data_IF_607327455863
#
_entry.id   IF_607327455863
#
_cell.length_a   1.000
_cell.length_b   1.000
_cell.length_c   1.000
_cell.angle_alpha   90.00
_cell.angle_beta   90.00
_cell.angle_gamma   90.00
#
_symmetry.space_group_name_H-M   'P 1'
#
loop_
_entity.id
_entity.type
_entity.pdbx_description
1 polymer ?
2 non-polymer ?
3 non-polymer ?
4 non-polymer ?
5 non-polymer ?
6 water ?
#
# COMPACT_ATOMS: atom_id res chain seq x y z
N UNK A 2 -0.09 -11.33 -14.24
CA UNK A 2 0.56 -10.22 -13.49
C UNK A 2 -0.44 -9.06 -13.37
N UNK A 3 -0.49 -8.39 -12.20
CA UNK A 3 -1.39 -7.17 -12.16
C UNK A 3 -0.97 -6.11 -13.15
N UNK A 4 -1.97 -5.34 -13.59
CA UNK A 4 -1.70 -4.16 -14.43
C UNK A 4 -0.91 -3.11 -13.66
N UNK A 5 -1.16 -3.05 -12.37
CA UNK A 5 -0.40 -2.18 -11.49
C UNK A 5 -0.46 -2.66 -10.07
N UNK A 6 0.69 -2.49 -9.39
CA UNK A 6 0.78 -2.79 -7.99
C UNK A 6 1.13 -1.48 -7.26
N UNK A 7 0.22 -1.09 -6.36
CA UNK A 7 0.34 0.16 -5.61
C UNK A 7 0.98 -0.07 -4.22
N UNK A 8 2.03 0.69 -4.00
CA UNK A 8 2.78 0.74 -2.72
C UNK A 8 2.93 2.21 -2.26
N UNK A 9 3.20 2.34 -0.97
CA UNK A 9 3.45 3.62 -0.33
C UNK A 9 2.97 3.61 1.09
N UNK A 10 3.21 4.73 1.77
CA UNK A 10 2.94 4.82 3.18
C UNK A 10 1.45 4.74 3.46
N UNK A 11 1.07 4.39 4.70
CA UNK A 11 -0.33 4.59 5.10
C UNK A 11 -0.81 5.98 4.77
N UNK A 12 -2.00 6.10 4.18
CA UNK A 12 -2.53 7.42 3.70
C UNK A 12 -2.03 7.96 2.40
N UNK A 13 -1.11 7.26 1.70
CA UNK A 13 -0.67 7.74 0.40
C UNK A 13 -1.77 7.58 -0.68
N UNK A 14 -2.76 6.73 -0.40
CA UNK A 14 -3.88 6.55 -1.30
C UNK A 14 -3.95 5.22 -1.97
N UNK A 15 -3.34 4.19 -1.42
CA UNK A 15 -3.39 2.85 -2.13
C UNK A 15 -4.80 2.32 -2.35
N UNK A 16 -5.60 2.36 -1.32
CA UNK A 16 -6.93 1.81 -1.40
C UNK A 16 -7.80 2.63 -2.34
N UNK A 17 -7.59 3.94 -2.27
CA UNK A 17 -8.39 4.94 -2.97
C UNK A 17 -8.07 5.00 -4.44
N UNK A 18 -6.79 5.19 -4.75
CA UNK A 18 -6.28 5.20 -6.11
C UNK A 18 -6.52 3.80 -6.69
N UNK A 19 -6.34 2.73 -5.91
CA UNK A 19 -6.55 1.37 -6.43
C UNK A 19 -7.97 1.17 -6.93
N UNK A 20 -8.95 1.55 -6.12
CA UNK A 20 -10.37 1.43 -6.50
C UNK A 20 -10.66 2.23 -7.75
N UNK A 21 -10.21 3.48 -7.78
CA UNK A 21 -10.47 4.38 -8.88
C UNK A 21 -9.75 3.96 -10.17
N UNK A 22 -8.51 3.48 -10.02
CA UNK A 22 -7.73 2.95 -11.13
C UNK A 22 -8.35 1.67 -11.68
N UNK A 23 -8.81 0.77 -10.81
CA UNK A 23 -9.44 -0.50 -11.24
C UNK A 23 -10.74 -0.21 -12.04
N UNK A 24 -11.56 0.69 -11.50
CA UNK A 24 -12.81 1.19 -12.20
C UNK A 24 -12.53 1.73 -13.56
N UNK A 25 -11.44 2.47 -13.68
CA UNK A 25 -11.04 3.10 -14.91
C UNK A 25 -10.64 2.09 -15.93
N UNK A 26 -9.79 1.16 -15.52
CA UNK A 26 -9.35 0.07 -16.39
C UNK A 26 -10.40 -1.01 -16.61
N UNK A 27 -11.46 -1.00 -15.82
CA UNK A 27 -12.45 -2.08 -15.85
C UNK A 27 -11.94 -3.45 -15.42
N UNK A 28 -11.13 -3.47 -14.37
CA UNK A 28 -10.63 -4.68 -13.73
C UNK A 28 -11.00 -4.70 -12.26
N UNK A 29 -10.65 -5.78 -11.55
CA UNK A 29 -10.90 -5.85 -10.14
C UNK A 29 -9.69 -5.30 -9.38
N UNK A 30 -10.03 -4.77 -8.22
CA UNK A 30 -9.12 -4.36 -7.17
C UNK A 30 -8.99 -5.49 -6.17
N UNK A 31 -7.75 -5.88 -5.92
CA UNK A 31 -7.45 -6.75 -4.82
C UNK A 31 -6.61 -5.91 -3.88
N UNK A 32 -7.16 -5.66 -2.71
CA UNK A 32 -6.47 -4.94 -1.63
C UNK A 32 -6.00 -5.97 -0.63
N UNK A 33 -4.70 -6.09 -0.44
CA UNK A 33 -4.22 -7.20 0.35
C UNK A 33 -4.61 -7.09 1.83
N UNK A 34 -4.82 -5.87 2.35
CA UNK A 34 -5.31 -5.75 3.72
C UNK A 34 -6.68 -6.40 3.84
N UNK A 35 -7.55 -6.11 2.88
CA UNK A 35 -8.88 -6.71 2.81
C UNK A 35 -8.74 -8.23 2.71
N UNK A 36 -7.91 -8.68 1.77
CA UNK A 36 -7.74 -10.12 1.51
C UNK A 36 -7.32 -10.84 2.80
N UNK A 37 -6.46 -10.19 3.60
CA UNK A 37 -6.00 -10.77 4.88
C UNK A 37 -7.15 -10.94 5.87
N UNK A 38 -8.00 -9.91 5.99
CA UNK A 38 -9.11 -9.97 6.93
C UNK A 38 -10.15 -11.03 6.54
N UNK A 39 -10.43 -11.15 5.24
CA UNK A 39 -11.31 -12.17 4.68
C UNK A 39 -10.71 -13.56 4.80
N UNK A 40 -9.39 -13.64 4.77
CA UNK A 40 -8.74 -14.95 4.90
C UNK A 40 -8.87 -15.44 6.34
N UNK A 41 -8.37 -14.63 7.28
CA UNK A 41 -8.24 -15.03 8.68
C UNK A 41 -9.55 -15.03 9.42
N UNK A 42 -10.47 -14.18 8.96
CA UNK A 42 -11.72 -13.90 9.64
C UNK A 42 -11.60 -12.78 10.66
N UNK A 43 -10.41 -12.16 10.76
CA UNK A 43 -10.10 -11.19 11.82
C UNK A 43 -9.73 -9.80 11.28
N UNK A 44 -9.76 -8.81 12.16
CA UNK A 44 -9.33 -7.46 11.79
C UNK A 44 -7.81 -7.39 11.89
N UNK A 45 -7.21 -6.48 11.12
CA UNK A 45 -5.75 -6.32 11.14
C UNK A 45 -5.25 -5.94 12.53
N UNK A 46 -5.96 -5.03 13.17
CA UNK A 46 -5.64 -4.66 14.55
C UNK A 46 -5.59 -5.88 15.48
N UNK A 47 -6.52 -6.82 15.30
CA UNK A 47 -6.63 -7.98 16.20
C UNK A 47 -5.54 -9.01 15.96
N UNK A 48 -5.11 -9.14 14.71
CA UNK A 48 -3.97 -9.99 14.38
C UNK A 48 -2.71 -9.41 15.03
N UNK A 49 -2.49 -8.11 14.84
CA UNK A 49 -1.35 -7.43 15.42
C UNK A 49 -1.38 -7.58 16.96
N UNK A 50 -2.56 -7.43 17.56
CA UNK A 50 -2.71 -7.44 19.03
C UNK A 50 -2.39 -8.80 19.64
N UNK A 51 -2.96 -9.84 19.06
CA UNK A 51 -2.80 -11.19 19.60
C UNK A 51 -1.54 -11.85 19.04
N UNK A 52 -1.39 -11.87 17.72
CA UNK A 52 -0.27 -12.60 17.08
C UNK A 52 1.01 -11.80 16.87
N UNK A 53 0.90 -10.48 16.83
CA UNK A 53 2.06 -9.63 16.57
C UNK A 53 2.37 -9.43 15.08
N UNK A 54 3.08 -8.34 14.82
CA UNK A 54 3.50 -7.95 13.48
C UNK A 54 4.17 -9.05 12.67
N UNK A 55 5.07 -9.83 13.27
CA UNK A 55 5.82 -10.84 12.49
C UNK A 55 4.92 -11.88 11.84
N UNK A 56 3.88 -12.28 12.57
CA UNK A 56 2.88 -13.23 12.07
C UNK A 56 1.99 -12.59 11.01
N UNK A 57 1.58 -11.35 11.26
CA UNK A 57 0.92 -10.55 10.22
C UNK A 57 1.75 -10.50 8.94
N UNK A 58 3.05 -10.25 9.06
CA UNK A 58 3.93 -10.17 7.89
C UNK A 58 4.05 -11.50 7.13
N UNK A 59 4.06 -12.62 7.84
CA UNK A 59 4.12 -13.91 7.17
C UNK A 59 2.82 -14.19 6.38
N UNK A 60 1.68 -13.92 7.00
CA UNK A 60 0.40 -14.09 6.34
C UNK A 60 0.33 -13.16 5.13
N UNK A 61 0.72 -11.91 5.36
CA UNK A 61 0.73 -10.91 4.32
C UNK A 61 1.60 -11.35 3.13
N UNK A 62 2.82 -11.86 3.37
CA UNK A 62 3.67 -12.33 2.24
C UNK A 62 3.02 -13.48 1.41
N UNK A 63 2.33 -14.39 2.09
CA UNK A 63 1.61 -15.49 1.41
C UNK A 63 0.55 -14.97 0.45
N UNK A 64 -0.36 -14.18 1.00
CA UNK A 64 -1.36 -13.43 0.25
C UNK A 64 -0.76 -12.64 -0.91
N UNK A 65 0.32 -11.93 -0.67
CA UNK A 65 0.90 -11.07 -1.70
C UNK A 65 1.43 -11.92 -2.87
N UNK A 66 2.18 -12.98 -2.57
CA UNK A 66 2.77 -13.81 -3.64
C UNK A 66 1.68 -14.40 -4.54
N UNK A 67 0.62 -14.89 -3.90
CA UNK A 67 -0.47 -15.51 -4.59
C UNK A 67 -1.15 -14.46 -5.49
N UNK A 68 -1.40 -13.28 -4.93
CA UNK A 68 -2.16 -12.24 -5.68
C UNK A 68 -1.32 -11.78 -6.87
N UNK A 69 0.00 -11.66 -6.68
CA UNK A 69 0.89 -11.31 -7.78
C UNK A 69 0.89 -12.29 -8.97
N UNK A 70 0.64 -13.55 -8.69
CA UNK A 70 0.54 -14.58 -9.71
C UNK A 70 -0.88 -14.71 -10.30
N UNK A 71 -1.90 -14.65 -9.44
CA UNK A 71 -3.28 -14.94 -9.78
C UNK A 71 -4.14 -13.74 -10.15
N UNK A 72 -3.76 -12.52 -9.73
CA UNK A 72 -4.60 -11.31 -9.98
C UNK A 72 -4.16 -10.52 -11.19
N UNK A 73 -5.11 -10.26 -12.09
CA UNK A 73 -4.73 -9.62 -13.35
C UNK A 73 -5.15 -8.12 -13.36
N UNK A 74 -5.87 -7.72 -12.33
CA UNK A 74 -6.29 -6.32 -12.18
C UNK A 74 -5.28 -5.43 -11.47
N UNK A 75 -5.79 -4.58 -10.59
CA UNK A 75 -4.96 -3.70 -9.76
C UNK A 75 -4.83 -4.32 -8.38
N UNK A 76 -3.60 -4.22 -7.86
CA UNK A 76 -3.31 -4.82 -6.57
C UNK A 76 -2.73 -3.71 -5.67
N UNK A 77 -3.37 -3.49 -4.54
CA UNK A 77 -2.94 -2.51 -3.55
C UNK A 77 -2.35 -3.29 -2.40
N UNK A 78 -1.05 -3.04 -2.15
CA UNK A 78 -0.38 -3.71 -1.00
C UNK A 78 -0.58 -2.96 0.33
N UNK A 79 -0.52 -3.67 1.45
CA UNK A 79 -0.48 -2.97 2.74
C UNK A 79 0.72 -2.05 2.81
N UNK A 80 0.63 -1.02 3.65
CA UNK A 80 1.69 -0.03 3.66
C UNK A 80 3.07 -0.56 4.07
N UNK A 81 3.07 -1.63 4.85
CA UNK A 81 4.34 -2.19 5.35
C UNK A 81 4.78 -3.46 4.68
N UNK A 82 4.13 -3.82 3.59
CA UNK A 82 4.49 -5.07 2.90
C UNK A 82 5.91 -5.07 2.40
N UNK A 83 6.41 -3.92 1.96
CA UNK A 83 7.76 -3.80 1.43
C UNK A 83 8.91 -4.02 2.44
N UNK A 84 8.58 -4.07 3.72
CA UNK A 84 9.51 -4.38 4.83
C UNK A 84 9.89 -5.86 4.86
N UNK A 85 9.08 -6.69 4.23
CA UNK A 85 9.40 -8.12 4.01
C UNK A 85 10.30 -8.38 2.82
N UNK A 86 11.49 -8.95 3.07
CA UNK A 86 12.36 -9.19 1.93
C UNK A 86 11.76 -10.11 0.86
N UNK A 87 10.96 -11.09 1.26
CA UNK A 87 10.32 -11.98 0.30
C UNK A 87 9.27 -11.27 -0.57
N UNK A 88 8.62 -10.25 -0.01
CA UNK A 88 7.67 -9.42 -0.84
C UNK A 88 8.48 -8.63 -1.84
N UNK A 89 9.57 -8.02 -1.40
CA UNK A 89 10.38 -7.29 -2.29
C UNK A 89 10.91 -8.13 -3.46
N UNK A 90 11.29 -9.38 -3.16
CA UNK A 90 11.79 -10.27 -4.21
C UNK A 90 10.62 -10.67 -5.17
N UNK A 91 9.46 -10.89 -4.61
CA UNK A 91 8.30 -11.28 -5.42
C UNK A 91 7.91 -10.16 -6.39
N UNK A 92 8.18 -8.93 -6.00
CA UNK A 92 7.80 -7.76 -6.80
C UNK A 92 8.72 -7.53 -7.98
N UNK A 93 9.89 -8.15 -8.02
CA UNK A 93 10.83 -7.93 -9.15
C UNK A 93 10.13 -8.25 -10.46
N UNK A 94 10.18 -7.33 -11.43
CA UNK A 94 9.56 -7.52 -12.76
C UNK A 94 8.16 -6.93 -12.95
N UNK A 95 7.48 -6.70 -11.83
CA UNK A 95 6.12 -6.19 -11.79
C UNK A 95 6.07 -4.68 -12.03
N UNK A 96 4.88 -4.20 -12.44
CA UNK A 96 4.64 -2.80 -12.59
C UNK A 96 4.25 -2.30 -11.21
N UNK A 97 5.17 -1.55 -10.61
CA UNK A 97 5.00 -1.10 -9.23
C UNK A 97 5.00 0.44 -9.12
N UNK A 98 3.86 0.93 -8.66
CA UNK A 98 3.56 2.37 -8.54
C UNK A 98 3.67 2.82 -7.10
N UNK A 99 4.66 3.67 -6.87
CA UNK A 99 4.96 4.23 -5.57
C UNK A 99 4.22 5.58 -5.46
N UNK A 100 3.20 5.57 -4.60
CA UNK A 100 2.44 6.79 -4.30
C UNK A 100 3.18 7.54 -3.19
N UNK A 101 3.74 8.69 -3.56
CA UNK A 101 4.55 9.46 -2.62
C UNK A 101 3.68 10.50 -1.92
N UNK A 102 3.96 10.76 -0.66
CA UNK A 102 3.21 11.76 0.11
C UNK A 102 4.13 12.37 1.16
N UNK A 103 4.01 13.68 1.41
CA UNK A 103 4.76 14.31 2.50
C UNK A 103 4.28 13.83 3.87
N UNK A 104 5.11 13.95 4.91
CA UNK A 104 4.66 13.53 6.21
C UNK A 104 3.51 14.43 6.70
N UNK A 105 3.60 15.73 6.44
CA UNK A 105 2.57 16.66 7.00
C UNK A 105 1.18 16.28 6.42
N UNK A 106 1.16 15.99 5.13
CA UNK A 106 -0.10 15.64 4.49
C UNK A 106 -0.51 14.24 4.85
N UNK A 107 0.45 13.29 4.88
CA UNK A 107 0.12 11.92 5.23
C UNK A 107 -0.49 11.83 6.61
N UNK A 108 0.08 12.59 7.53
CA UNK A 108 -0.45 12.69 8.88
C UNK A 108 -1.91 13.14 8.87
N UNK A 109 -2.19 14.17 8.10
CA UNK A 109 -3.52 14.73 8.04
C UNK A 109 -4.49 13.81 7.34
N UNK A 110 -4.04 13.05 6.35
CA UNK A 110 -4.93 12.06 5.70
C UNK A 110 -5.36 10.92 6.58
N UNK A 111 -4.49 10.54 7.52
CA UNK A 111 -4.73 9.40 8.39
C UNK A 111 -5.32 9.81 9.75
N UNK A 112 -5.54 11.12 9.94
CA UNK A 112 -5.87 11.71 11.24
C UNK A 112 -7.10 11.18 11.97
N UNK A 113 -8.15 10.89 11.22
CA UNK A 113 -9.38 10.40 11.84
C UNK A 113 -9.31 8.92 12.11
N UNK A 114 -8.30 8.28 11.52
CA UNK A 114 -8.28 6.83 11.37
C UNK A 114 -7.64 6.11 12.55
N UNK A 115 -8.32 5.07 13.02
CA UNK A 115 -7.97 4.33 14.23
C UNK A 115 -7.78 2.80 13.97
N UNK A 116 -7.65 2.42 12.69
CA UNK A 116 -7.55 1.00 12.30
C UNK A 116 -6.12 0.56 11.91
N UNK A 117 -5.14 1.47 12.05
CA UNK A 117 -3.71 1.20 11.79
C UNK A 117 -2.86 1.12 13.09
N UNK A 118 -2.54 -0.11 13.55
CA UNK A 118 -1.69 -0.41 14.72
C UNK A 118 -0.39 0.38 14.81
N UNK A 119 0.24 0.62 13.68
CA UNK A 119 1.56 1.25 13.71
C UNK A 119 1.49 2.77 13.78
N UNK A 120 0.28 3.32 13.68
CA UNK A 120 0.09 4.77 13.71
C UNK A 120 -0.73 5.27 14.88
N UNK A 121 -1.63 4.42 15.36
CA UNK A 121 -2.62 4.76 16.38
C UNK A 121 -2.06 5.54 17.56
N UNK A 122 -2.98 6.13 18.31
CA UNK A 122 -2.65 6.72 19.59
C UNK A 122 -1.92 8.03 19.38
N UNK A 123 -1.15 8.46 20.39
CA UNK A 123 -0.58 9.79 20.35
C UNK A 123 0.73 9.77 19.57
N UNK A 124 1.31 10.96 19.40
CA UNK A 124 2.64 11.13 18.81
C UNK A 124 2.66 10.69 17.34
N UNK A 125 1.54 10.89 16.66
CA UNK A 125 1.35 10.31 15.34
C UNK A 125 2.28 10.93 14.31
N UNK A 126 2.48 12.23 14.38
CA UNK A 126 3.36 12.90 13.44
C UNK A 126 4.81 12.38 13.53
N UNK A 127 5.28 12.13 14.75
CA UNK A 127 6.60 11.55 14.99
C UNK A 127 6.71 10.14 14.45
N UNK A 128 5.72 9.30 14.78
CA UNK A 128 5.65 7.90 14.31
C UNK A 128 5.62 7.84 12.80
N UNK A 129 4.85 8.74 12.18
CA UNK A 129 4.70 8.77 10.71
C UNK A 129 5.99 9.15 10.06
N UNK A 130 6.65 10.19 10.61
CA UNK A 130 7.97 10.56 10.10
C UNK A 130 8.98 9.40 10.26
N UNK A 131 8.94 8.70 11.38
CA UNK A 131 9.84 7.55 11.54
C UNK A 131 9.57 6.42 10.50
N UNK A 132 8.30 6.17 10.19
CA UNK A 132 7.93 5.18 9.15
C UNK A 132 8.46 5.64 7.81
N UNK A 133 8.30 6.91 7.51
CA UNK A 133 8.74 7.39 6.24
C UNK A 133 10.26 7.26 6.08
N UNK A 134 11.01 7.56 7.13
CA UNK A 134 12.47 7.47 7.04
C UNK A 134 12.92 6.02 6.86
N UNK A 135 12.29 5.08 7.55
CA UNK A 135 12.63 3.67 7.41
C UNK A 135 12.25 3.15 6.03
N UNK A 136 11.02 3.43 5.61
CA UNK A 136 10.49 2.80 4.37
C UNK A 136 10.73 3.43 3.02
N UNK A 137 11.03 4.72 2.96
CA UNK A 137 11.17 5.40 1.70
C UNK A 137 12.18 4.71 0.76
N UNK A 138 13.34 4.29 1.30
CA UNK A 138 14.33 3.56 0.51
C UNK A 138 13.78 2.24 -0.08
N UNK A 139 12.93 1.56 0.71
CA UNK A 139 12.31 0.32 0.33
C UNK A 139 11.25 0.53 -0.77
N UNK A 140 10.40 1.53 -0.62
CA UNK A 140 9.50 1.85 -1.73
C UNK A 140 10.24 2.23 -3.00
N UNK A 141 11.31 3.02 -2.90
CA UNK A 141 12.05 3.48 -4.07
C UNK A 141 12.73 2.29 -4.77
N UNK A 142 13.11 1.32 -3.97
CA UNK A 142 13.78 0.15 -4.49
C UNK A 142 12.85 -0.72 -5.35
N UNK A 143 11.61 -0.90 -4.91
CA UNK A 143 10.63 -1.79 -5.62
C UNK A 143 9.89 -1.07 -6.77
N UNK A 144 9.92 0.25 -6.75
CA UNK A 144 9.08 1.01 -7.69
C UNK A 144 9.62 1.03 -9.10
N UNK A 145 8.71 0.94 -10.07
CA UNK A 145 9.00 1.20 -11.46
C UNK A 145 8.48 2.57 -11.93
N UNK A 146 7.49 3.11 -11.21
CA UNK A 146 6.97 4.46 -11.45
C UNK A 146 6.73 5.12 -10.08
N UNK A 147 7.06 6.39 -9.98
CA UNK A 147 6.83 7.17 -8.77
C UNK A 147 5.80 8.22 -9.13
N UNK A 148 4.84 8.46 -8.24
CA UNK A 148 3.81 9.49 -8.47
C UNK A 148 3.67 10.34 -7.22
N UNK A 149 3.98 11.61 -7.33
CA UNK A 149 3.82 12.55 -6.22
C UNK A 149 2.36 12.90 -6.08
N UNK A 150 1.80 12.57 -4.92
CA UNK A 150 0.38 12.76 -4.66
C UNK A 150 0.04 14.01 -3.81
N UNK A 151 1.05 14.79 -3.41
CA UNK A 151 0.83 15.88 -2.43
C UNK A 151 -0.16 16.96 -2.88
N UNK A 152 -0.01 17.37 -4.13
CA UNK A 152 -0.87 18.45 -4.68
C UNK A 152 -1.83 18.00 -5.76
N UNK A 153 -1.98 16.69 -5.92
CA UNK A 153 -2.79 16.09 -6.97
C UNK A 153 -4.00 15.52 -6.33
N UNK A 154 -5.15 15.79 -6.92
CA UNK A 154 -6.33 15.14 -6.44
C UNK A 154 -6.40 13.68 -6.99
N UNK A 155 -7.21 12.83 -6.38
CA UNK A 155 -7.13 11.42 -6.74
C UNK A 155 -7.39 11.14 -8.20
N UNK A 156 -8.26 11.91 -8.86
CA UNK A 156 -8.54 11.64 -10.24
C UNK A 156 -7.39 11.99 -11.12
N UNK A 157 -6.64 13.05 -10.75
CA UNK A 157 -5.44 13.43 -11.43
C UNK A 157 -4.34 12.38 -11.21
N UNK A 158 -4.27 11.80 -10.03
CA UNK A 158 -3.27 10.71 -9.80
C UNK A 158 -3.56 9.56 -10.75
N UNK A 159 -4.84 9.16 -10.82
CA UNK A 159 -5.32 8.05 -11.66
C UNK A 159 -4.96 8.36 -13.10
N UNK A 160 -5.26 9.57 -13.57
CA UNK A 160 -4.99 9.89 -14.97
C UNK A 160 -3.54 9.88 -15.29
N UNK A 161 -2.70 10.36 -14.37
CA UNK A 161 -1.26 10.29 -14.49
C UNK A 161 -0.78 8.85 -14.65
N UNK A 162 -1.33 7.95 -13.86
CA UNK A 162 -0.91 6.52 -13.94
C UNK A 162 -1.37 5.93 -15.26
N UNK A 163 -2.65 6.13 -15.56
CA UNK A 163 -3.29 5.61 -16.78
C UNK A 163 -2.49 5.95 -17.99
N UNK A 164 -1.97 7.17 -18.04
CA UNK A 164 -1.25 7.66 -19.23
C UNK A 164 0.14 7.05 -19.35
N UNK A 165 0.65 6.51 -18.26
CA UNK A 165 1.98 5.95 -18.24
C UNK A 165 2.00 4.43 -18.32
N UNK A 166 0.84 3.81 -18.25
CA UNK A 166 0.75 2.38 -18.35
C UNK A 166 0.73 1.93 -19.81
N UNK A 167 1.11 0.67 -20.03
CA UNK A 167 0.79 -0.09 -21.25
C UNK A 167 1.01 0.66 -22.57
X LIG B 1 -1.27 -3.37 6.30
X LIG B 1 -1.94 -2.41 7.10
X LIG B 1 -1.41 -2.57 8.53
X LIG B 1 -2.11 -1.72 9.45
X LIG B 1 0.09 -2.30 8.55
X LIG B 1 0.52 -1.07 7.79
X LIG B 1 1.89 -0.60 7.90
X LIG B 1 2.21 0.58 7.59
X LIG B 1 2.75 -1.44 8.22
X LIG B 1 -0.33 -0.44 6.94
X LIG B 1 -1.71 -0.96 6.63
X LIG B 1 -1.88 -0.86 5.20
X LIG C 1 -3.81 3.94 1.99
X LIG C 1 -4.62 2.79 1.45
X LIG C 1 -3.68 3.79 3.49
X LIG C 1 -2.48 4.29 1.31
X LIG C 1 -6.30 5.42 1.62
X LIG C 1 -7.12 4.59 2.57
X LIG C 1 -6.65 5.20 0.19
X LIG C 1 -4.70 5.30 1.81
X LIG C 1 -6.48 7.03 1.70
X LIG C 1 -6.43 7.67 2.99
X LIG C 1 -7.33 8.91 2.99
X LIG C 1 -6.69 9.81 2.15
X LIG C 1 -8.74 8.66 2.44
X LIG C 1 -9.80 9.46 3.03
X LIG C 1 -8.65 9.13 1.05
X LIG C 1 -9.88 9.73 0.69
X LIG C 1 -7.56 10.20 1.13
X LIG C 1 -6.78 10.41 -0.06
X LIG C 1 -6.06 9.45 -0.71
X LIG C 1 -5.49 10.02 -1.77
X LIG C 1 -5.78 11.33 -1.80
X LIG C 1 -5.46 12.41 -2.69
X LIG C 1 -4.66 12.26 -3.74
X LIG C 1 -5.97 13.68 -2.43
X LIG C 1 -6.77 13.79 -1.33
X LIG C 1 -7.11 12.85 -0.47
X LIG C 1 -6.63 11.59 -0.69
X LIG D 1 -8.26 -1.62 6.99
X LIG D 1 -8.18 -2.12 5.55
X LIG D 1 -6.98 -0.88 7.40
X LIG D 1 -9.52 -0.76 7.19
X LIG D 1 -8.41 -2.79 7.86
X LIG D 1 -9.28 -2.91 5.08
X LIG D 1 -5.76 -1.34 6.82
X LIG D 1 -9.57 0.45 6.44
X LIG E 1 5.80 -16.48 -5.77
X LIG F 1 -9.11 -8.34 -12.55
X LIG G 1 10.62 -14.20 -6.00
X LIG H 1 -4.64 4.07 13.64
#
# INVERSE_FOLDING_TARGET
MAPKAVLVGLPGSGKSTIGRRLAKALGVGLLDTDVAIEQRTGRSIADIFATDGEQEFRRIEEDVVRAALADHDGVLSLGGGAVTSPGVRAALAGHTVVYLEISAAEGVRRTGGNTVRPLLAGPDRAEKYRALMAKRAPLYRRVATMRVDTNRRNPGAVVRHILSRLQVPSPSEAATLEHHHHHH
SKM O12 C8 C6 O7 C5 C4 C1 O2 O3 C10 C9 O11
ADP PB O1B O2B O3B PA O1A O2A O3A O5' C5' C4' O4' C3' O3' C2' O2' C1' N9 C8 N7 C5 C6 N6 N1 C2 N3 C4
TRS C C1 C2 C3 N O1 O2 O3
CL CL
CL CL
CL CL
CL CL
#
